data_IF_748382921606
#
_entry.id   IF_748382921606
#
_cell.length_a   1.000
_cell.length_b   1.000
_cell.length_c   1.000
_cell.angle_alpha   90.00
_cell.angle_beta   90.00
_cell.angle_gamma   90.00
#
_symmetry.space_group_name_H-M   'P 1'
#
loop_
_entity.id
_entity.type
_entity.pdbx_description
1 polymer ?
#
# COMPACT_ATOMS: atom_id res chain seq x y z
N UNK A 1 1.74 11.22 16.03
CA UNK A 1 1.14 12.20 14.83
C UNK A 1 2.17 11.47 13.38
N UNK A 2 1.34 12.28 12.41
CA UNK A 2 2.09 12.34 11.18
C UNK A 2 3.35 12.83 11.48
N UNK A 3 3.17 14.05 11.89
CA UNK A 3 4.66 15.42 11.94
C UNK A 3 5.76 14.93 12.71
N UNK A 4 6.03 13.34 13.73
CA UNK A 4 6.60 12.91 14.77
C UNK A 4 7.04 11.82 13.39
N UNK A 5 6.88 11.23 12.77
CA UNK A 5 7.32 10.10 12.06
C UNK A 5 8.54 9.98 11.87
N UNK A 6 8.76 11.03 10.86
CA UNK A 6 10.17 11.49 9.98
C UNK A 6 11.15 12.35 11.16
N UNK A 7 11.04 13.30 11.75
CA UNK A 7 11.86 13.23 13.19
C UNK A 7 12.29 12.22 14.10
N UNK A 8 11.58 11.61 14.72
CA UNK A 8 11.68 10.81 15.52
C UNK A 8 12.54 9.25 14.25
N UNK A 9 12.16 8.70 13.38
CA UNK A 9 12.79 8.41 12.48
C UNK A 9 14.48 8.61 12.32
N UNK A 10 14.60 9.94 12.13
CA UNK A 10 15.95 10.22 11.76
C UNK A 10 16.31 10.41 12.95
N UNK A 11 15.94 10.85 13.94
CA UNK A 11 16.81 10.90 15.41
C UNK A 11 17.49 9.80 15.79
N UNK A 12 16.70 8.45 15.69
CA UNK A 12 17.04 7.57 15.66
C UNK A 12 18.07 6.55 15.24
N UNK A 13 17.93 6.97 13.86
CA UNK A 13 19.14 6.73 13.04
C UNK A 13 20.34 7.33 12.71
N UNK A 14 20.32 8.46 13.74
CA UNK A 14 21.38 9.44 13.84
C UNK A 14 22.45 9.12 14.83
N UNK A 15 21.36 8.25 15.72
CA UNK A 15 21.93 7.68 17.31
C UNK A 15 22.51 6.33 16.91
N UNK A 16 22.46 5.83 15.91
CA UNK A 16 23.06 4.34 15.46
C UNK A 16 21.94 3.24 15.36
N UNK A 17 21.23 3.85 15.12
CA UNK A 17 19.69 2.48 15.90
C UNK A 17 18.47 2.92 14.12
N UNK A 18 18.22 1.32 14.57
CA UNK A 18 17.13 1.00 12.69
C UNK A 18 16.02 1.74 13.65
N UNK A 19 15.07 2.02 12.43
CA UNK A 19 14.01 2.67 12.63
C UNK A 19 12.90 1.80 11.51
N UNK A 20 11.71 1.85 12.32
CA UNK A 20 10.08 1.03 12.05
C UNK A 20 9.34 2.20 12.29
N UNK A 21 8.80 2.54 11.64
CA UNK A 21 7.68 4.07 11.03
C UNK A 21 6.40 3.72 10.72
N UNK A 22 5.49 4.24 11.27
CA UNK A 22 3.67 3.90 10.78
C UNK A 22 3.67 4.62 9.87
N UNK A 23 2.57 4.41 9.24
CA UNK A 23 1.89 4.80 7.62
C UNK A 23 1.36 6.07 8.40
N UNK A 24 1.71 7.45 7.29
CA UNK A 24 2.65 7.79 6.29
C UNK A 24 3.99 7.73 7.04
N UNK A 25 5.25 7.13 6.95
CA UNK A 25 6.39 7.74 7.42
C UNK A 25 6.63 8.37 7.06
N UNK A 26 7.02 9.24 5.83
CA UNK A 26 7.36 10.78 5.39
C UNK A 26 6.12 11.83 4.98
N UNK A 27 6.45 13.06 4.89
CA UNK A 27 5.09 13.90 4.24
C UNK A 27 5.39 14.61 2.85
N UNK A 28 6.80 14.44 3.30
CA UNK A 28 7.22 15.56 1.61
C UNK A 28 8.30 14.72 1.12
N UNK A 29 8.47 15.21 -0.05
CA UNK A 29 9.75 14.63 -0.58
C UNK A 29 11.56 15.12 -0.30
N UNK A 30 11.44 16.19 0.44
CA UNK A 30 12.50 16.22 1.49
C UNK A 30 12.75 15.42 2.44
N UNK A 31 11.63 15.09 2.41
CA UNK A 31 11.71 13.89 4.22
C UNK A 31 12.16 12.55 3.98
N UNK A 32 11.29 11.67 2.19
CA UNK A 32 11.79 11.01 1.76
C UNK A 32 13.10 10.86 1.74
N UNK A 33 14.10 11.91 0.81
CA UNK A 33 15.63 11.68 0.51
C UNK A 33 16.08 12.00 1.50
N UNK A 34 15.93 12.71 2.67
CA UNK A 34 16.42 12.42 4.04
C UNK A 34 16.60 11.06 4.50
N UNK A 35 15.76 10.36 4.61
CA UNK A 35 15.66 8.97 4.86
C UNK A 35 16.34 7.99 4.29
N UNK A 36 16.61 8.20 2.96
CA UNK A 36 17.35 7.57 2.11
C UNK A 36 18.87 7.54 2.61
N UNK A 37 18.78 8.76 2.15
CA UNK A 37 20.42 9.42 2.44
C UNK A 37 21.19 9.25 3.70
N UNK A 38 20.15 9.17 4.64
CA UNK A 38 20.56 8.86 6.08
C UNK A 38 20.88 7.38 6.63
N UNK A 39 19.89 6.58 5.56
CA UNK A 39 20.00 5.03 5.77
C UNK A 39 21.03 4.77 4.97
N UNK A 40 21.54 5.27 3.98
CA UNK A 40 22.67 4.67 2.48
C UNK A 40 23.60 5.24 3.69
N UNK A 41 24.32 6.45 4.04
CA UNK A 41 25.24 6.83 5.06
C UNK A 41 25.28 5.95 6.22
N UNK A 42 24.24 5.63 6.97
CA UNK A 42 24.27 5.16 8.10
C UNK A 42 24.70 3.60 7.91
N UNK A 43 24.16 3.05 6.92
CA UNK A 43 23.53 1.40 6.60
C UNK A 43 22.98 1.28 8.03
N UNK A 44 21.86 1.60 8.48
CA UNK A 44 20.91 1.07 8.63
C UNK A 44 19.53 1.20 8.47
N UNK A 45 18.62 0.35 8.67
CA UNK A 45 17.72 0.41 7.78
C UNK A 45 16.53 0.89 8.63
N UNK A 46 15.40 1.81 7.76
CA UNK A 46 14.37 2.53 8.11
C UNK A 46 13.65 1.76 7.06
N UNK A 47 12.34 1.17 7.73
CA UNK A 47 11.14 0.25 7.18
C UNK A 47 9.87 0.49 7.58
N UNK A 48 9.14 0.52 6.77
CA UNK A 48 7.87 1.33 6.98
C UNK A 48 7.04 -0.06 7.42
N UNK A 49 5.82 0.37 8.28
CA UNK A 49 5.21 -0.56 8.73
C UNK A 49 3.88 -0.80 7.92
N UNK A 50 3.96 -0.93 7.01
CA UNK A 50 2.98 -1.04 5.90
C UNK A 50 1.93 -2.34 5.92
N UNK A 51 1.35 -2.78 7.05
CA UNK A 51 0.55 -3.71 7.26
C UNK A 51 -0.17 -4.24 5.95
N UNK A 52 -0.88 -3.64 5.06
CA UNK A 52 -1.57 -4.13 4.00
C UNK A 52 -0.48 -5.55 3.44
N UNK A 53 0.47 -4.94 2.86
CA UNK A 53 1.26 -5.99 2.53
C UNK A 53 0.76 -7.11 3.11
N UNK A 54 0.40 -7.29 4.00
CA UNK A 54 0.91 -9.06 4.62
C UNK A 54 -0.56 -9.28 4.75
N UNK A 55 -1.78 -8.97 4.20
CA UNK A 55 -3.02 -9.44 4.61
C UNK A 55 -2.86 -10.91 3.51
N UNK A 56 -4.33 -11.57 3.75
CA UNK A 56 -4.44 -12.91 3.41
C UNK A 56 -4.50 -12.65 1.44
N UNK A 57 -5.23 -11.97 1.75
CA UNK A 57 -5.53 -11.75 -0.39
C UNK A 57 -4.45 -11.52 -0.85
N UNK A 58 -3.66 -10.42 -0.61
CA UNK A 58 -2.72 -9.50 -1.30
C UNK A 58 -1.43 -10.84 -1.32
N UNK A 59 -0.84 -11.17 0.19
CA UNK A 59 -0.10 -12.21 -0.08
C UNK A 59 -0.26 -13.39 -0.56
N UNK A 60 -1.87 -14.07 -0.91
CA UNK A 60 -2.19 -15.18 -2.18
C UNK A 60 -1.40 -14.40 -3.28
N UNK A 61 -2.39 -13.56 -3.92
CA UNK A 61 -2.26 -12.59 -5.33
C UNK A 61 -0.84 -12.32 -5.23
N UNK A 62 0.07 -12.00 -4.63
CA UNK A 62 1.70 -11.64 -5.06
C UNK A 62 2.19 -12.84 -5.52
N UNK A 63 2.02 -13.95 -4.79
CA UNK A 63 2.45 -15.57 -4.76
C UNK A 63 1.89 -15.95 -6.36
N UNK A 64 0.56 -15.65 -6.75
CA UNK A 64 0.49 -16.03 -7.90
C UNK A 64 0.66 -14.77 -8.88
N UNK A 65 1.01 -13.99 -9.18
CA UNK A 65 1.85 -12.98 -9.92
C UNK A 65 3.15 -13.30 -10.15
N UNK A 66 3.96 -13.69 -8.96
CA UNK A 66 5.37 -14.43 -9.05
C UNK A 66 5.35 -16.05 -9.87
N UNK A 67 4.05 -16.62 -9.89
CA UNK A 67 4.24 -18.10 -10.41
C UNK A 67 3.45 -18.05 -11.58
N UNK A 68 3.30 -16.38 -12.40
CA UNK A 68 2.84 -16.21 -13.33
C UNK A 68 1.35 -16.55 -13.57
N UNK A 69 0.75 -16.57 -13.04
CA UNK A 69 -0.49 -17.05 -12.73
C UNK A 69 -1.78 -15.94 -13.62
N UNK A 70 -1.47 -14.93 -13.48
CA UNK A 70 -1.95 -13.79 -14.26
C UNK A 70 -1.05 -13.26 -15.68
N UNK A 71 0.16 -13.99 -15.87
CA UNK A 71 0.52 -13.35 -17.00
C UNK A 71 1.34 -12.72 -16.44
N UNK A 72 1.92 -11.50 -17.47
CA UNK A 72 2.64 -10.29 -17.10
C UNK A 72 1.06 -9.59 -16.51
N UNK A 73 1.31 -8.76 -15.20
CA UNK A 73 0.36 -7.82 -14.52
C UNK A 73 0.72 -6.62 -15.45
N UNK A 74 -0.26 -5.67 -16.23
CA UNK A 74 -0.20 -4.10 -17.31
C UNK A 74 -0.67 -3.47 -16.21
N UNK A 75 -1.72 -3.48 -15.29
CA UNK A 75 -2.65 -2.93 -14.38
C UNK A 75 -2.64 -2.66 -12.85
N UNK A 76 -2.43 -2.43 -11.58
CA UNK A 76 -2.97 -2.25 -10.70
C UNK A 76 -4.02 -1.38 -10.26
N UNK A 77 -4.81 -1.91 -8.86
CA UNK A 77 -5.46 -0.90 -8.55
C UNK A 77 -5.52 -0.74 -6.68
N UNK A 78 -5.63 0.10 -6.11
CA UNK A 78 -5.20 0.24 -4.83
C UNK A 78 -6.26 1.47 -4.07
N UNK A 79 -6.46 1.36 -2.68
CA UNK A 79 -7.48 2.19 -2.55
C UNK A 79 -6.88 2.55 -0.88
N UNK A 80 -7.45 3.61 -0.51
CA UNK A 80 -7.45 3.89 1.01
C UNK A 80 -9.05 4.48 0.83
N UNK A 81 -9.89 4.10 1.02
CA UNK A 81 -11.47 4.38 0.87
C UNK A 81 -12.02 3.99 2.44
N UNK A 82 -12.07 4.53 3.41
CA UNK A 82 -12.56 4.75 4.76
C UNK A 82 -13.68 6.02 5.54
N UNK A 83 -14.61 5.91 5.04
CA UNK A 83 -15.53 6.51 6.66
C UNK A 83 -14.85 7.28 7.64
N UNK A 84 -14.19 7.94 8.12
CA UNK A 84 -13.44 8.23 9.02
C UNK A 84 -14.34 9.20 10.07
N UNK A 85 -15.17 9.77 9.63
CA UNK A 85 -15.55 11.51 9.49
C UNK A 85 -16.51 10.92 11.47
N UNK A 86 -17.05 9.69 11.92
CA UNK A 86 -17.40 9.42 13.04
C UNK A 86 -16.77 9.85 13.71
N UNK A 87 -15.40 8.45 13.47
CA UNK A 87 -14.16 8.32 14.41
C UNK A 87 -13.21 10.19 14.93
N UNK A 88 -13.51 10.98 13.56
CA UNK A 88 -13.03 12.09 13.69
C UNK A 88 -13.64 13.11 15.00
N UNK A 89 -15.21 12.60 14.81
CA UNK A 89 -16.14 13.26 16.03
C UNK A 89 -15.95 12.65 17.33
N UNK A 90 -15.67 11.57 17.25
CA UNK A 90 -15.03 10.60 18.78
C UNK A 90 -13.81 11.48 19.17
N UNK A 91 -12.83 10.98 18.55
CA UNK A 91 -12.04 12.24 19.06
C UNK A 91 -11.59 13.21 19.19
N UNK A 92 -12.45 14.28 18.65
CA UNK A 92 -12.68 15.41 18.71
C UNK A 92 -13.31 15.89 20.72
N UNK A 93 -13.94 14.71 21.55
CA UNK A 93 -13.98 15.05 22.94
C UNK A 93 -12.39 14.43 23.65
N UNK A 94 -11.59 13.87 22.82
CA UNK A 94 -10.44 13.82 23.83
C UNK A 94 -9.40 14.72 23.66
N UNK A 95 -8.91 15.44 24.78
CA UNK A 95 -8.29 16.56 24.68
C UNK A 95 -6.91 16.08 24.60
N UNK A 96 -6.43 14.76 24.30
CA UNK A 96 -5.01 14.30 24.50
C UNK A 96 -4.47 14.59 22.64
N UNK A 97 -6.07 14.72 21.86
CA UNK A 97 -5.83 14.35 20.63
C UNK A 97 -6.09 15.49 19.87
N UNK A 98 -6.65 16.52 20.41
CA UNK A 98 -7.39 18.08 19.77
C UNK A 98 -5.99 19.00 19.96
N UNK A 99 -5.95 19.84 18.94
CA UNK A 99 -5.08 20.97 19.93
C UNK A 99 -5.92 22.22 20.02
N UNK A 100 -5.76 23.15 20.42
CA UNK A 100 -6.07 24.53 20.69
C UNK A 100 -7.50 24.86 20.27
N UNK A 101 -7.76 24.59 19.11
CA UNK A 101 -8.68 25.03 18.15
C UNK A 101 -9.91 23.55 18.58
N UNK A 102 -9.24 22.47 19.28
CA UNK A 102 -10.69 21.43 19.24
C UNK A 102 -10.39 20.42 17.94
N UNK A 103 -9.60 20.66 17.28
CA UNK A 103 -10.19 19.52 16.04
C UNK A 103 -9.13 18.69 15.62
N UNK A 104 -9.42 17.40 15.55
CA UNK A 104 -8.07 16.63 15.51
C UNK A 104 -7.04 17.07 14.34
N UNK A 105 -5.49 16.51 15.20
CA UNK A 105 -4.70 16.31 14.01
C UNK A 105 -4.40 15.99 12.59
N UNK A 106 -5.37 14.70 12.58
CA UNK A 106 -5.73 14.87 10.68
C UNK A 106 -6.79 15.70 10.25
N UNK A 107 -7.74 15.91 10.87
CA UNK A 107 -8.04 17.16 10.18
C UNK A 107 -7.43 18.52 9.77
N UNK A 108 -6.66 19.01 10.25
CA UNK A 108 -6.14 20.19 10.46
C UNK A 108 -4.74 19.37 9.05
N UNK A 109 -4.53 18.52 9.22
CA UNK A 109 -3.43 17.64 8.03
C UNK A 109 -4.38 17.90 6.82
N UNK A 110 -5.55 17.25 6.38
CA UNK A 110 -6.63 17.44 5.60
C UNK A 110 -6.72 19.24 5.15
N UNK A 111 -6.85 20.06 6.30
CA UNK A 111 -6.97 21.35 5.56
C UNK A 111 -6.15 22.38 5.19
N UNK A 112 -4.75 21.70 5.84
CA UNK A 112 -3.80 21.97 5.42
C UNK A 112 -2.59 21.51 3.51
N UNK A 113 -3.37 20.18 3.35
CA UNK A 113 -2.50 19.96 2.78
C UNK A 113 -3.62 19.19 1.49
N UNK A 114 -3.34 18.63 0.17
CA UNK A 114 -4.23 18.08 -0.55
C UNK A 114 -3.52 16.86 -1.21
N UNK A 115 -4.78 16.17 -1.76
CA UNK A 115 -4.25 14.80 -2.75
C UNK A 115 -4.69 13.56 -1.69
N UNK A 116 -3.79 12.39 -2.16
CA UNK A 116 -3.89 11.02 -1.50
C UNK A 116 -3.02 11.12 -0.12
N UNK A 117 -3.14 11.57 1.26
CA UNK A 117 -2.33 11.92 2.48
C UNK A 117 -1.90 10.51 2.61
N UNK A 118 -3.06 9.33 2.36
CA UNK A 118 -2.43 7.78 3.50
C UNK A 118 -2.65 7.13 2.18
N UNK A 119 -1.99 6.76 0.95
CA UNK A 119 -1.86 6.47 -0.31
C UNK A 119 -0.88 4.68 0.46
N UNK A 120 -0.10 4.58 1.15
CA UNK A 120 0.52 3.66 0.80
C UNK A 120 -0.05 2.43 1.14
N UNK A 121 -1.54 2.45 2.32
CA UNK A 121 -2.30 1.14 2.08
C UNK A 121 -2.60 0.64 0.78
N UNK A 122 -3.08 1.60 -0.04
CA UNK A 122 -3.35 0.90 -1.18
C UNK A 122 -2.05 0.63 -2.62
N UNK A 123 -1.36 1.58 -2.40
CA UNK A 123 0.08 1.30 -3.26
C UNK A 123 1.08 0.24 -2.81
N UNK A 124 0.97 0.28 -1.70
CA UNK A 124 2.22 -0.71 -1.51
C UNK A 124 2.51 -2.14 -1.63
N UNK A 125 0.92 -2.74 -1.43
CA UNK A 125 0.83 -3.98 -2.04
C UNK A 125 0.99 -4.20 -3.30
N UNK A 126 0.45 -3.58 -3.98
CA UNK A 126 0.77 -3.66 -6.01
C UNK A 126 1.81 -3.00 -6.21
N UNK A 127 2.46 -2.07 -5.64
CA UNK A 127 3.90 -1.91 -5.66
C UNK A 127 4.97 -3.06 -5.65
N UNK A 128 4.79 -4.54 -4.58
CA UNK A 128 5.36 -5.08 -4.64
C UNK A 128 4.77 -5.90 -5.67
N UNK A 129 3.81 -6.53 -5.86
CA UNK A 129 3.25 -7.13 -7.20
C UNK A 129 3.87 -6.57 -8.49
N UNK A 130 4.18 -5.91 -9.07
CA UNK A 130 4.95 -4.38 -9.43
C UNK A 130 6.30 -4.62 -9.96
N UNK A 131 6.55 -5.00 -9.01
CA UNK A 131 7.92 -5.06 -8.85
C UNK A 131 8.54 -3.56 -8.94
N UNK A 132 8.17 -2.70 -7.96
CA UNK A 132 8.36 -1.29 -8.11
C UNK A 132 10.28 -1.43 -7.64
N UNK A 133 10.99 -0.31 -7.94
CA UNK A 133 12.72 -0.80 -7.94
C UNK A 133 13.29 -1.87 -7.56
N UNK A 134 12.31 -2.87 -7.98
CA UNK A 134 12.90 -4.36 -8.51
C UNK A 134 12.82 -4.79 -9.77
N UNK A 135 13.07 -4.12 -10.65
CA UNK A 135 12.83 -4.34 -12.42
C UNK A 135 11.49 -3.30 -13.02
N UNK A 136 11.19 -2.53 -11.84
CA UNK A 136 10.35 -1.36 -12.71
C UNK A 136 10.36 -0.22 -11.72
N UNK A 137 9.65 0.66 -12.52
CA UNK A 137 9.92 2.07 -11.39
C UNK A 137 8.61 2.86 -11.72
N UNK A 138 7.71 3.90 -10.92
CA UNK A 138 7.35 4.64 -10.84
C UNK A 138 7.86 6.07 -12.01
N UNK A 139 7.01 6.49 -13.11
CA UNK A 139 7.89 7.64 -13.97
C UNK A 139 7.23 8.32 -13.88
N UNK A 140 5.91 8.66 -14.01
CA UNK A 140 5.47 9.82 -14.00
C UNK A 140 3.68 9.61 -13.47
N UNK A 141 3.20 10.52 -12.88
CA UNK A 141 2.01 10.69 -12.10
C UNK A 141 1.21 11.69 -12.77
N UNK A 142 -0.32 11.82 -12.78
CA UNK A 142 -1.40 12.79 -12.34
C UNK A 142 -2.51 12.48 -11.66
N UNK A 143 -3.11 14.00 -10.86
CA UNK A 143 -3.53 13.48 -9.53
C UNK A 143 -5.18 14.51 -10.05
N UNK A 144 -5.99 14.23 -9.61
CA UNK A 144 -7.24 14.98 -9.85
C UNK A 144 -8.38 14.74 -8.67
N UNK A 145 -8.60 15.78 -7.99
CA UNK A 145 -9.74 15.29 -6.83
C UNK A 145 -11.07 16.40 -6.95
N UNK A 146 -12.06 15.53 -5.97
CA UNK A 146 -13.22 16.74 -5.79
C UNK A 146 -13.13 17.78 -5.46
N UNK A 147 -14.04 18.21 -5.40
CA UNK A 147 -14.52 19.67 -3.93
C UNK A 147 -14.44 19.14 -2.74
N UNK A 148 -14.08 19.60 -2.05
CA UNK A 148 -14.42 19.08 -0.36
C UNK A 148 -15.37 19.97 -0.43
N UNK A 149 -16.57 19.64 0.21
CA UNK A 149 -17.81 19.52 0.59
C UNK A 149 -18.22 19.11 1.74
N UNK A 150 -17.69 17.52 2.56
CA UNK A 150 -17.78 16.98 3.60
C UNK A 150 -16.82 17.65 4.35
N UNK A 151 -15.83 17.48 4.19
CA UNK A 151 -14.40 17.77 4.64
C UNK A 151 -14.85 18.91 5.47
N UNK A 152 -15.24 20.21 4.65
CA UNK A 152 -15.51 21.73 5.33
C UNK A 152 -16.29 22.11 5.79
N UNK A 153 -17.37 20.68 5.39
CA UNK A 153 -18.76 20.64 6.40
C UNK A 153 -18.81 20.25 7.42
N UNK A 154 -17.88 19.65 7.98
CA UNK A 154 -17.39 19.08 9.07
C UNK A 154 -16.57 19.60 9.90
N UNK A 155 -16.23 20.62 9.32
CA UNK A 155 -15.21 21.91 10.46
C UNK A 155 -15.74 23.07 10.76
N UNK A 156 -17.09 23.37 9.47
CA UNK A 156 -17.98 24.27 10.08
C UNK A 156 -18.92 23.87 10.98
N UNK A 157 -19.10 22.31 10.80
CA UNK A 157 -20.62 22.48 12.25
C UNK A 157 -19.80 22.14 13.38
N UNK A 158 -18.20 21.39 13.90
CA UNK A 158 -17.74 21.98 14.66
C UNK A 158 -17.17 22.89 15.17
N UNK A 159 -16.93 23.76 14.42
CA UNK A 159 -16.18 25.28 15.20
C UNK A 159 -17.00 26.45 15.31
N UNK A 160 -18.76 26.08 14.27
CA UNK A 160 -19.49 26.59 14.28
C UNK A 160 -19.10 28.59 13.56
N UNK A 161 -18.30 28.16 12.47
CA UNK A 161 -17.82 29.29 11.60
C UNK A 161 -17.40 28.77 10.38
N UNK A 162 -17.47 29.49 9.36
CA UNK A 162 -17.76 29.02 8.06
C UNK A 162 -15.92 28.97 7.72
N UNK A 163 -15.63 27.80 7.16
CA UNK A 163 -14.62 26.95 6.76
C UNK A 163 -13.75 27.76 5.23
N UNK A 164 -13.28 28.67 4.83
CA UNK A 164 -12.59 28.97 3.96
C UNK A 164 -11.06 28.60 3.35
N UNK A 165 -10.68 27.81 4.10
CA UNK A 165 -9.18 27.06 3.76
C UNK A 165 -9.23 25.72 3.86
N UNK A 166 -9.62 24.64 3.49
CA UNK A 166 -10.05 23.52 3.50
C UNK A 166 -9.52 22.77 2.46
N UNK A 167 -8.17 22.65 1.88
CA UNK A 167 -7.80 22.17 0.96
C UNK A 167 -7.82 20.42 0.21
N UNK A 168 -7.84 19.93 1.11
CA UNK A 168 -7.83 18.41 0.59
C UNK A 168 -9.58 18.48 0.13
N UNK A 169 -9.64 17.54 -1.40
CA UNK A 169 -10.70 16.60 -1.72
C UNK A 169 -11.48 15.98 -0.95
N UNK A 170 -12.31 15.80 -0.73
CA UNK A 170 -13.39 14.44 -0.10
C UNK A 170 -12.96 13.69 -1.21
N UNK A 171 -12.61 13.53 -2.25
CA UNK A 171 -11.60 12.05 -3.02
C UNK A 171 -11.33 12.39 -4.06
N UNK A 172 -9.20 11.83 -4.06
CA UNK A 172 -8.72 12.47 -5.15
C UNK A 172 -8.30 10.38 -5.40
N UNK A 173 -7.73 10.98 -6.95
CA UNK A 173 -7.71 9.65 -7.91
C UNK A 173 -6.41 10.16 -8.66
N UNK A 174 -5.33 9.01 -8.07
CA UNK A 174 -4.06 9.31 -8.84
C UNK A 174 -3.18 8.18 -9.67
N UNK A 175 -3.21 8.18 -11.10
CA UNK A 175 -2.98 7.91 -12.11
C UNK A 175 -1.57 7.83 -12.39
N UNK A 176 -0.47 6.60 -12.40
CA UNK A 176 0.76 6.32 -12.16
C UNK A 176 1.06 5.55 -13.94
N UNK A 177 2.18 5.96 -14.29
CA UNK A 177 2.60 5.31 -15.42
C UNK A 177 4.40 4.94 -14.73
N UNK A 178 3.93 3.61 -15.18
CA UNK A 178 5.62 2.81 -14.80
C UNK A 178 6.61 2.64 -16.17
N UNK A 179 7.90 2.46 -15.91
CA UNK A 179 8.68 2.76 -16.79
C UNK A 179 8.47 1.94 -17.96
N UNK A 180 8.45 0.59 -17.15
CA UNK A 180 7.82 -0.34 -18.91
C UNK A 180 6.55 -0.52 -18.80
N UNK A 181 5.73 0.77 -18.72
CA UNK A 181 4.89 0.90 -19.28
C UNK A 181 3.15 0.35 -18.60
N UNK A 182 3.07 -0.19 -17.25
CA UNK A 182 2.27 -0.36 -16.48
C UNK A 182 1.74 1.10 -15.98
N UNK A 183 0.50 0.60 -15.60
CA UNK A 183 -0.53 1.90 -14.98
C UNK A 183 -0.93 1.39 -13.52
N UNK A 184 -0.67 2.31 -12.54
CA UNK A 184 -1.07 2.46 -11.05
C UNK A 184 -2.48 3.32 -11.09
N UNK A 185 -3.50 2.88 -10.32
CA UNK A 185 -4.85 3.55 -9.69
C UNK A 185 -4.79 3.84 -8.36
N UNK A 186 -4.48 4.65 -7.78
CA UNK A 186 -4.69 4.93 -6.19
C UNK A 186 -5.70 5.67 -6.12
N UNK A 187 -6.77 5.16 -5.25
CA UNK A 187 -8.04 6.00 -4.98
C UNK A 187 -7.84 6.62 -3.68
N UNK A 188 -8.40 7.71 -2.69
CA UNK A 188 -8.12 7.69 -1.49
C UNK A 188 -9.47 8.90 -1.15
N UNK A 189 -10.13 8.48 0.15
CA UNK A 189 -11.21 8.75 0.52
C UNK A 189 -11.92 8.31 1.84
N UNK A 190 -11.61 9.27 2.96
CA UNK A 190 -11.75 9.54 4.31
C UNK A 190 -13.22 10.25 4.67
N UNK A 191 -13.30 11.05 3.93
CA UNK A 191 -14.49 12.25 4.14
C UNK A 191 -16.11 11.21 3.91
N UNK A 192 -16.36 10.93 2.30
CA UNK A 192 -17.73 10.35 2.24
C UNK A 192 -18.30 9.49 2.60
N UNK A 193 -19.63 9.18 2.83
CA UNK A 193 -19.95 7.38 3.37
C UNK A 193 -20.05 6.49 2.21
N UNK A 194 -18.89 5.75 2.87
CA UNK A 194 -18.60 4.35 1.64
C UNK A 194 -18.27 3.08 2.58
N UNK A 195 -18.31 2.05 2.38
CA UNK A 195 -18.34 0.88 2.91
C UNK A 195 -16.95 1.05 2.44
N UNK A 196 -15.71 0.55 3.65
CA UNK A 196 -14.10 0.22 3.82
C UNK A 196 -13.90 -0.25 2.08
N UNK A 197 -12.76 -0.32 1.90
CA UNK A 197 -12.39 -0.43 0.55
C UNK A 197 -11.12 0.01 0.18
N UNK A 198 -9.86 -1.09 -0.13
CA UNK A 198 -8.93 -0.94 -0.96
C UNK A 198 -8.38 -0.97 -2.41
N UNK A 199 -9.87 -1.32 -2.48
CA UNK A 199 -9.59 -1.98 -4.12
C UNK A 199 -8.96 -3.08 -4.47
N UNK A 200 -7.22 -2.98 -4.47
CA UNK A 200 -6.81 -4.29 -4.36
C UNK A 200 -6.95 -5.22 -6.09
N UNK A 201 -6.64 -4.68 -7.45
CA UNK A 201 -7.04 -5.28 -8.69
C UNK A 201 -5.50 -5.45 -9.26
N UNK A 202 -5.84 -6.53 -9.88
CA UNK A 202 -4.69 -6.99 -10.53
C UNK A 202 -4.88 -7.29 -12.06
N UNK A 203 -4.87 -6.52 -12.95
CA UNK A 203 -5.16 -6.92 -14.67
C UNK A 203 -4.00 -7.29 -15.28
N UNK A 204 -3.62 -8.69 -15.82
CA UNK A 204 -3.00 -9.29 -16.04
C UNK A 204 -3.15 -9.65 -17.79
N UNK A 205 -2.37 -10.04 -18.26
CA UNK A 205 -2.75 -10.74 -19.89
C UNK A 205 -3.30 -11.63 -20.10
N UNK A 206 -3.20 -12.90 -18.63
CA UNK A 206 -3.92 -14.13 -19.08
C UNK A 206 -4.76 -14.02 -17.95
N UNK A 207 -5.08 -13.32 -16.73
CA UNK A 207 -5.71 -13.08 -15.84
C UNK A 207 -6.10 -12.04 -14.70
N UNK A 208 -6.67 -12.15 -13.72
CA UNK A 208 -7.55 -10.77 -13.24
C UNK A 208 -7.81 -11.16 -11.50
N UNK A 209 -7.07 -10.38 -10.94
CA UNK A 209 -7.29 -10.60 -9.36
C UNK A 209 -8.14 -9.18 -8.95
N UNK A 210 -9.23 -9.70 -7.97
CA UNK A 210 -10.17 -8.62 -7.47
C UNK A 210 -10.99 -8.62 -5.99
N UNK A 211 -10.27 -8.05 -5.16
CA UNK A 211 -10.72 -7.82 -3.47
C UNK A 211 -11.87 -7.58 -3.29
N UNK A 212 -12.14 -6.03 -3.74
CA UNK A 212 -12.98 -5.44 -3.05
C UNK A 212 -14.48 -4.88 -4.45
N UNK A 213 -15.72 -5.18 -4.34
CA UNK A 213 -16.26 -5.54 -3.30
C UNK A 213 -16.12 -6.87 -2.96
N UNK A 214 -15.83 -7.93 -4.03
CA UNK A 214 -16.15 -9.17 -4.10
C UNK A 214 -14.81 -10.06 -3.94
N UNK A 215 -14.58 -10.53 -3.30
CA UNK A 215 -13.20 -11.24 -3.68
C UNK A 215 -13.25 -12.33 -4.77
N UNK A 216 -12.26 -12.12 -5.80
CA UNK A 216 -12.16 -13.25 -7.13
C UNK A 216 -10.85 -13.48 -7.77
N UNK A 217 -11.08 -14.12 -8.56
CA UNK A 217 -9.87 -14.59 -9.71
C UNK A 217 -10.35 -14.93 -10.81
N UNK A 218 -10.34 -14.18 -12.08
CA UNK A 218 -10.42 -14.61 -13.44
C UNK A 218 -9.54 -15.23 -14.44
N UNK A 219 -9.71 -16.56 -14.76
CA UNK A 219 -9.01 -16.96 -15.29
C UNK A 219 -9.21 -18.38 -16.28
N UNK A 220 -9.05 -18.47 -17.54
CA UNK A 220 -9.37 -19.27 -18.80
C UNK A 220 -8.71 -20.48 -17.92
N UNK A 221 -9.13 -21.52 -18.83
CA UNK A 221 -9.37 -23.08 -18.45
C UNK A 221 -7.92 -23.72 -18.86
N UNK A 222 -7.25 -23.28 -19.67
CA UNK A 222 -5.75 -23.18 -19.99
C UNK A 222 -4.89 -22.78 -19.13
N UNK A 223 -4.74 -21.63 -18.47
CA UNK A 223 -4.05 -21.09 -17.53
C UNK A 223 -4.75 -21.13 -16.28
N UNK A 224 -5.90 -21.48 -15.44
CA UNK A 224 -5.95 -22.30 -14.72
C UNK A 224 -4.85 -24.03 -14.29
N UNK A 225 -5.26 -24.36 -15.35
CA UNK A 225 -4.46 -25.52 -15.59
C UNK A 225 -3.22 -25.97 -15.51
N UNK A 226 -2.79 -24.31 -15.92
CA UNK A 226 -0.93 -24.13 -16.32
C UNK A 226 -0.40 -23.82 -14.91
N UNK A 227 -1.55 -23.55 -13.86
CA UNK A 227 -1.41 -22.39 -12.70
C UNK A 227 -1.55 -23.96 -11.75
N UNK A 228 -1.51 -25.44 -11.92
CA UNK A 228 -1.76 -26.74 -11.63
C UNK A 228 -2.93 -27.52 -10.74
N UNK A 229 -4.22 -25.85 -10.75
CA UNK A 229 -5.51 -26.31 -10.71
C UNK A 229 -6.14 -26.89 -11.79
N UNK A 230 -7.06 -27.72 -11.81
CA UNK A 230 -7.77 -28.80 -13.11
C UNK A 230 -8.90 -28.00 -13.10
N UNK A 231 -9.79 -27.40 -14.26
CA UNK A 231 -11.11 -27.17 -13.92
C UNK A 231 -11.93 -28.13 -14.01
N UNK A 232 -12.80 -28.08 -13.12
CA UNK A 232 -14.03 -28.83 -13.22
C UNK A 232 -15.61 -28.70 -14.05
N UNK A 233 -15.42 -27.84 -14.65
CA UNK A 233 -16.64 -27.07 -15.15
C UNK A 233 -15.77 -26.96 -16.54
N UNK A 234 -16.49 -27.72 -17.93
CA UNK A 234 -17.00 -27.32 -18.63
C UNK A 234 -16.33 -25.48 -19.73
N UNK A 235 -15.61 -25.47 -20.51
CA UNK A 235 -15.72 -24.27 -21.03
C UNK A 235 -15.69 -23.34 -19.76
N UNK A 236 -14.83 -22.74 -19.27
CA UNK A 236 -14.33 -21.70 -17.93
C UNK A 236 -14.07 -21.17 -18.77
N UNK A 237 -13.86 -19.94 -18.86
CA UNK A 237 -13.71 -18.68 -19.59
C UNK A 237 -13.10 -17.33 -18.13
N UNK A 238 -12.16 -16.99 -18.62
CA UNK A 238 -12.41 -15.30 -17.73
C UNK A 238 -13.11 -13.89 -18.23
N UNK A 239 -14.09 -14.37 -18.75
CA UNK A 239 -15.15 -13.27 -19.06
C UNK A 239 -15.56 -13.46 -17.35
N UNK A 240 -16.18 -14.11 -16.15
CA UNK A 240 -16.25 -14.61 -15.34
C UNK A 240 -15.27 -14.72 -13.90
N UNK A 241 -15.65 -14.35 -12.83
CA UNK A 241 -14.88 -15.04 -11.99
C UNK A 241 -15.04 -16.60 -11.93
N UNK A 242 -13.80 -17.27 -11.31
CA UNK A 242 -13.71 -18.83 -10.91
C UNK A 242 -14.98 -19.11 -10.30
N UNK A 243 -15.57 -20.15 -10.59
CA UNK A 243 -16.58 -20.51 -9.90
C UNK A 243 -15.63 -21.64 -8.26
N UNK A 244 -16.64 -21.46 -7.29
CA UNK A 244 -16.26 -21.58 -5.79
C UNK A 244 -15.25 -22.64 -5.90
N UNK A 245 -15.56 -23.78 -5.68
CA UNK A 245 -14.59 -25.24 -6.25
C UNK A 245 -13.57 -24.78 -6.81
N UNK A 246 -12.64 -24.31 -7.52
CA UNK A 246 -11.92 -24.32 -8.35
C UNK A 246 -11.65 -22.55 -7.76
N UNK A 247 -11.81 -21.68 -7.21
CA UNK A 247 -11.23 -20.48 -6.33
C UNK A 247 -10.63 -21.40 -4.75
N UNK A 248 -11.49 -21.93 -4.60
CA UNK A 248 -10.84 -23.03 -3.21
C UNK A 248 -9.74 -23.69 -3.09
N UNK A 249 -9.67 -24.30 -4.34
CA UNK A 249 -8.16 -24.96 -4.43
C UNK A 249 -7.23 -24.41 -5.42
N UNK A 250 -7.66 -23.12 -6.35
CA UNK A 250 -6.49 -22.02 -6.12
C UNK A 250 -6.63 -21.74 -5.61
N UNK A 251 -6.92 -20.97 -4.14
CA UNK A 251 -6.69 -20.33 -3.09
C UNK A 251 -5.75 -21.12 -1.94
N UNK A 252 -5.82 -22.49 -1.89
CA UNK A 252 -5.33 -23.47 -0.97
C UNK A 252 -3.91 -23.69 -1.65
N UNK A 253 -3.75 -23.57 -2.79
CA UNK A 253 -2.50 -24.14 -3.31
C UNK A 253 -1.55 -23.15 -3.13
N UNK A 254 -2.15 -21.54 -3.52
CA UNK A 254 -1.29 -20.47 -3.24
C UNK A 254 -1.01 -19.74 -1.38
N UNK A 255 -2.01 -20.53 -0.56
CA UNK A 255 -1.87 -20.07 0.57
C UNK A 255 -0.20 -19.52 1.31
N UNK A 256 0.01 -18.81 1.18
CA UNK A 256 1.35 -18.35 1.75
C UNK A 256 2.05 -19.14 2.57
N UNK A 257 3.20 -19.08 3.04
CA UNK A 257 4.22 -20.06 3.87
C UNK A 257 3.82 -19.19 5.13
N UNK A 258 4.39 -17.97 4.89
CA UNK A 258 4.25 -17.10 6.67
C UNK A 258 2.72 -17.42 6.84
N UNK A 259 2.23 -17.11 6.04
CA UNK A 259 0.71 -17.45 6.57
C UNK A 259 0.13 -18.62 7.14
N UNK A 260 0.87 -19.75 6.44
CA UNK A 260 0.57 -21.51 7.41
C UNK A 260 0.79 -21.34 8.39
N UNK A 261 2.54 -20.06 8.65
CA UNK A 261 3.50 -20.43 9.70
C UNK A 261 2.63 -19.79 11.11
N UNK A 262 1.96 -18.41 10.87
CA UNK A 262 1.79 -17.58 11.49
C UNK A 262 0.33 -17.39 11.86
N UNK A 263 -0.35 -17.70 10.63
CA UNK A 263 -1.64 -17.03 10.55
C UNK A 263 -2.72 -17.20 11.39
N UNK A 264 -2.59 -18.45 12.58
CA UNK A 264 -3.56 -18.80 13.72
C UNK A 264 -3.42 -17.90 14.84
N UNK A 265 -2.05 -17.68 14.96
CA UNK A 265 -1.77 -17.22 16.23
C UNK A 265 -1.88 -15.52 15.93
N UNK A 266 -1.65 -15.10 14.84
CA UNK A 266 -1.22 -13.73 14.07
C UNK A 266 -3.65 -13.40 14.25
N UNK A 267 -4.19 -14.44 13.93
CA UNK A 267 -5.67 -13.68 14.53
C UNK A 267 -5.87 -13.79 15.77
N UNK A 268 -5.49 -14.50 16.78
CA UNK A 268 -5.41 -14.57 18.06
C UNK A 268 -4.95 -13.31 18.60
N UNK A 269 -3.80 -12.80 18.56
CA UNK A 269 -2.83 -11.86 18.84
C UNK A 269 -3.45 -10.36 18.45
N UNK A 270 -4.64 -10.37 17.30
CA UNK A 270 -5.17 -9.27 16.47
C UNK A 270 -4.16 -8.27 15.80
N UNK A 271 -4.29 -7.09 15.52
CA UNK A 271 -3.72 -6.07 15.15
C UNK A 271 -4.15 -6.65 13.79
N UNK A 272 -5.38 -5.75 13.41
CA UNK A 272 -5.76 -5.45 11.91
C UNK A 272 -6.09 -6.94 11.18
N UNK A 273 -6.92 -7.93 12.07
CA UNK A 273 -6.54 -9.12 11.68
C UNK A 273 -5.96 -10.11 11.46
N UNK A 274 -5.08 -9.73 12.42
CA UNK A 274 -3.39 -10.54 12.15
C UNK A 274 -2.34 -9.74 11.40
N UNK A 275 -2.68 -9.03 10.93
CA UNK A 275 -1.28 -8.37 9.41
C UNK A 275 -0.22 -7.77 10.08
N UNK A 276 -0.99 -6.33 11.43
CA UNK A 276 0.71 -5.97 12.19
C UNK A 276 1.18 -7.39 13.02
N UNK A 277 0.39 -8.40 13.38
CA UNK A 277 1.90 -9.17 14.18
C UNK A 277 2.39 -10.08 12.79
N UNK A 278 2.16 -9.99 11.42
CA UNK A 278 2.86 -11.12 10.64
C UNK A 278 3.92 -10.12 10.19
N UNK A 279 3.60 -8.72 9.75
CA UNK A 279 4.53 -7.60 9.72
C UNK A 279 5.43 -7.47 10.68
N UNK A 280 5.46 -7.41 11.91
CA UNK A 280 6.27 -7.32 13.27
C UNK A 280 7.09 -8.50 13.13
N UNK A 281 6.45 -9.82 13.02
CA UNK A 281 7.30 -11.05 12.98
C UNK A 281 8.01 -11.36 11.73
N UNK A 282 8.06 -10.51 10.80
CA UNK A 282 8.66 -10.33 9.55
C UNK A 282 9.97 -9.76 9.92
N UNK A 283 9.67 -8.02 10.36
CA UNK A 283 10.77 -7.56 10.61
C UNK A 283 11.44 -8.02 11.67
N UNK A 284 11.25 -8.66 12.34
CA UNK A 284 11.93 -9.41 13.55
C UNK A 284 12.74 -10.37 13.14
N UNK A 285 12.00 -11.07 12.34
CA UNK A 285 13.12 -12.30 11.52
C UNK A 285 14.42 -12.11 10.64
N UNK A 286 13.67 -10.41 9.80
CA UNK A 286 15.14 -10.37 9.14
C UNK A 286 15.93 -9.66 10.08
N UNK A 287 15.65 -8.89 10.96
CA UNK A 287 16.83 -8.16 11.26
C UNK A 287 17.60 -9.16 12.37
N UNK A 288 17.19 -10.99 12.83
CA UNK A 288 18.06 -11.27 13.68
C UNK A 288 18.70 -12.18 12.81
N UNK A 289 18.24 -12.38 11.11
CA UNK A 289 18.71 -13.38 10.75
C UNK A 289 19.77 -12.64 9.54
N UNK A 290 19.57 -11.32 9.55
CA UNK A 290 21.12 -10.21 8.77
C UNK A 290 20.05 -10.41 7.15
N UNK A 291 18.49 -10.14 6.84
CA UNK A 291 18.08 -10.98 5.75
C UNK A 291 17.85 -9.27 5.28
N UNK A 292 17.58 -9.23 4.28
CA UNK A 292 17.00 -7.91 3.39
C UNK A 292 15.86 -8.13 3.80
N UNK A 293 15.09 -6.84 4.29
CA UNK A 293 13.62 -6.70 4.59
C UNK A 293 12.47 -6.90 3.58
N UNK A 294 11.70 -7.29 3.95
CA UNK A 294 10.56 -7.12 3.16
C UNK A 294 10.10 -5.64 2.40
N UNK A 295 10.45 -4.33 3.25
CA UNK A 295 9.84 -3.17 2.75
C UNK A 295 11.43 -2.29 3.36
N UNK A 296 11.68 -1.93 2.34
CA UNK A 296 13.21 -1.07 2.50
C UNK A 296 13.12 0.54 2.49
N UNK A 297 13.92 1.73 3.05
CA UNK A 297 13.84 2.87 2.66
C UNK A 297 13.26 3.20 1.38
N UNK A 298 13.26 2.43 0.51
CA UNK A 298 13.08 3.27 -1.05
C UNK A 298 11.51 2.69 -1.13
N UNK A 299 10.88 1.35 -0.62
CA UNK A 299 9.54 1.45 -0.34
C UNK A 299 8.42 2.65 0.10
N UNK A 300 9.53 2.84 1.69
CA UNK A 300 8.94 3.85 2.24
C UNK A 300 8.62 5.31 1.28
N UNK A 301 10.01 6.04 0.66
CA UNK A 301 10.21 7.08 -0.18
C UNK A 301 8.71 6.73 -1.29
N UNK A 302 8.81 5.64 -2.01
CA UNK A 302 8.14 5.68 -3.21
C UNK A 302 6.78 5.76 -2.99
N UNK A 303 6.51 5.62 -1.44
CA UNK A 303 4.75 5.09 -1.44
C UNK A 303 4.49 6.24 -0.46
N UNK A 304 5.13 7.13 0.41
CA UNK A 304 5.27 8.59 1.67
C UNK A 304 4.91 9.68 -0.12
N UNK A 305 5.72 9.45 -1.17
CA UNK A 305 5.97 10.68 -2.11
C UNK A 305 4.66 11.13 -3.03
N UNK A 306 3.96 9.90 -3.31
CA UNK A 306 2.62 10.35 -3.58
C UNK A 306 1.77 11.49 -3.06
N UNK A 307 1.52 11.75 -2.00
CA UNK A 307 0.84 13.01 -1.50
C UNK A 307 0.94 14.29 -1.89
N UNK A 308 3.00 14.59 -1.99
CA UNK A 308 3.26 15.73 -2.34
C UNK A 308 3.31 15.78 -4.14
N UNK A 309 3.36 15.13 -4.85
CA UNK A 309 3.34 14.69 -6.05
C UNK A 309 2.37 14.86 -6.38
N UNK A 310 1.01 14.13 -6.29
CA UNK A 310 -0.26 14.56 -6.49
C UNK A 310 -0.48 15.53 -6.22
N UNK A 311 -0.37 16.49 -4.98
CA UNK A 311 -0.39 17.96 -5.00
C UNK A 311 -0.17 19.12 -5.77
N UNK A 312 1.25 18.63 -6.73
CA UNK A 312 2.13 19.25 -7.22
C UNK A 312 0.92 19.33 -8.61
N UNK A 313 0.45 18.10 -8.72
CA UNK A 313 -0.12 17.80 -9.98
C UNK A 313 -1.41 18.52 -10.11
N UNK A 314 -2.34 18.67 -8.99
CA UNK A 314 -3.39 19.52 -8.84
C UNK A 314 -3.52 20.76 -8.99
N UNK A 315 -2.48 21.51 -8.21
CA UNK A 315 -2.21 23.04 -8.46
C UNK A 315 -1.94 23.33 -9.55
N UNK A 316 -1.30 22.36 -10.68
CA UNK A 316 -0.57 22.43 -12.22
C UNK A 316 -1.83 21.86 -12.87
N UNK A 317 -3.39 22.23 -12.47
CA UNK A 317 -4.27 21.54 -13.25
C UNK A 317 -4.24 20.52 -13.56
N UNK A 318 -3.78 19.64 -12.74
CA UNK A 318 -3.76 17.68 -13.02
C UNK A 318 -2.42 17.47 -14.08
N UNK A 319 -1.81 18.31 -14.49
CA UNK A 319 -1.21 18.26 -15.58
C UNK A 319 -0.09 16.78 -14.73
N UNK A 320 1.21 16.21 -15.63
CA UNK A 320 1.88 14.80 -15.33
C UNK A 320 2.82 15.83 -14.52
N UNK A 321 3.56 14.94 -13.57
CA UNK A 321 5.04 15.30 -12.76
C UNK A 321 5.53 14.05 -12.89
N UNK A 322 6.74 14.39 -13.49
CA UNK A 322 8.09 13.20 -13.06
C UNK A 322 7.92 12.65 -11.26
N UNK A 323 7.79 11.30 -11.36
CA UNK A 323 8.39 10.26 -10.30
C UNK A 323 10.08 10.36 -9.79
N UNK A 324 10.26 11.04 -8.80
CA UNK A 324 11.62 10.61 -8.48
C UNK A 324 11.89 9.75 -8.32
N UNK A 325 13.04 9.35 -9.15
CA UNK A 325 14.23 7.92 -9.46
C UNK A 325 14.73 7.88 -7.39
N UNK A 326 14.06 7.05 -6.98
CA UNK A 326 14.59 7.12 -5.28
C UNK A 326 16.13 6.56 -5.59
N UNK A 327 16.34 5.86 -6.14
CA UNK A 327 16.79 4.51 -6.17
C UNK A 327 18.54 5.05 -6.69
N UNK A 328 17.91 6.42 -7.71
CA UNK A 328 19.16 6.88 -8.37
C UNK A 328 19.83 6.07 -9.17
N UNK A 329 19.03 5.30 -10.11
CA UNK A 329 19.15 4.74 -11.36
C UNK A 329 19.04 3.06 -11.00
N UNK A 330 19.25 2.24 -9.35
CA UNK A 330 19.60 0.98 -9.46
C UNK A 330 18.28 0.40 -9.46
N UNK A 331 17.26 0.97 -9.58
CA UNK A 331 15.88 0.53 -9.98
C UNK A 331 15.86 -1.15 -10.77
N UNK A 332 16.38 -1.18 -11.15
CA UNK A 332 16.83 -2.41 -12.36
C UNK A 332 17.62 -3.23 -11.91
N UNK A 333 18.73 -2.96 -10.90
CA UNK A 333 19.85 -3.77 -10.61
C UNK A 333 19.12 -5.32 -9.51
N UNK A 334 18.09 -4.69 -8.74
CA UNK A 334 17.48 -6.57 -7.93
C UNK A 334 16.33 -6.69 -9.04
N UNK A 335 15.46 -8.16 -9.47
CA UNK A 335 14.69 -8.11 -10.21
C UNK A 335 13.63 -8.98 -9.32
N UNK A 336 12.79 -8.42 -9.46
CA UNK A 336 11.36 -9.30 -8.52
C UNK A 336 11.55 -9.26 -7.31
N UNK A 337 10.35 -8.80 -6.93
CA UNK A 337 10.21 -8.51 -5.32
C UNK A 337 10.20 -10.28 -4.77
N UNK A 338 10.98 -9.97 -3.43
CA UNK A 338 10.78 -11.78 -2.80
C UNK A 338 11.06 -11.62 -1.33
N UNK A 339 10.17 -11.97 -0.21
CA UNK A 339 10.40 -12.32 0.66
C UNK A 339 11.68 -13.56 0.94
N UNK A 340 12.93 -12.78 2.09
CA UNK A 340 13.92 -13.11 2.29
C UNK A 340 13.60 -14.32 3.39
N UNK A 341 14.81 -15.40 3.11
CA UNK A 341 14.36 -16.88 4.42
C UNK A 341 15.83 -17.12 4.62
N UNK A 342 16.08 -17.38 5.85
CA UNK A 342 17.42 -17.79 6.56
C UNK A 342 17.91 -19.17 5.56
N UNK A 343 16.68 -19.56 5.57
CA UNK A 343 17.21 -21.72 5.10
C UNK A 343 16.47 -21.86 3.79
N UNK A 344 16.98 -22.33 2.98
CA UNK A 344 16.42 -23.02 1.81
C UNK A 344 14.97 -23.48 2.18
N UNK A 345 15.00 -24.34 2.81
CA UNK A 345 13.83 -25.14 3.95
C UNK A 345 12.57 -24.37 3.99
N UNK A 346 12.96 -23.36 4.52
CA UNK A 346 11.44 -21.61 4.65
C UNK A 346 11.21 -21.24 3.57
N UNK A 347 12.35 -21.19 2.56
CA UNK A 347 11.93 -20.97 0.95
C UNK A 347 11.12 -22.06 0.09
N UNK A 348 11.57 -22.83 0.49
CA UNK A 348 11.16 -24.28 -0.47
C UNK A 348 9.51 -24.75 -0.58
N UNK A 349 8.63 -24.07 0.46
CA UNK A 349 6.99 -24.05 0.08
C UNK A 349 6.42 -23.56 -0.90
N UNK A 350 7.49 -22.64 -1.80
CA UNK A 350 6.81 -21.70 -2.79
C UNK A 350 6.75 -22.71 -3.88
N UNK A 351 6.90 -23.85 -4.31
CA UNK A 351 7.37 -24.55 -5.29
C UNK A 351 6.62 -25.97 -5.80
N UNK A 352 5.55 -26.15 -4.95
CA UNK A 352 5.27 -27.65 -5.29
C UNK A 352 3.29 -26.89 -5.27
#
# INVERSE_FOLDING_TARGET
DWNHHFPVAKCAMENGKHAAVEVPSAMNLEQCWNLIDLSEKTRLHCFILENCCYDDYEMKSLLMAQDGVFGGVIRAEGAYIHELSEFWKYYWKDPNHNDKDNLHWRMKYNMENRGDLYATHGLGPVAQVLDIHRGDRMKTLTAMDTKSVVGKGLVEAKTGSECTNFRNGDHTTTMIRTENGKVIEIQHNVMTPQPYNRLYQLTGVKGFANKYPTEGYALGADQLSASGVQPKVDNLSSHGFLPQAEMDALVEKYQHPILKKYGEIAKEVGGHGGMDFIMDSRLVYCLQNGLPLDMDVYDLAEWCALAELGEISMDNNCAAVEFPDFTRGEWNVVKGYKHAYASPEEAVSYTH
#
